data_IF_806828758607
#
_entry.id   IF_806828758607
#
_cell.length_a   1.000
_cell.length_b   1.000
_cell.length_c   1.000
_cell.angle_alpha   90.00
_cell.angle_beta   90.00
_cell.angle_gamma   90.00
#
_symmetry.space_group_name_H-M   'P 1'
#
loop_
_entity.id
_entity.type
_entity.pdbx_description
1 polymer ?
#
# COMPACT_ATOMS: atom_id res chain seq x y z
N UNK A 1 -7.44 9.70 -4.71
CA UNK A 1 -8.61 9.24 -4.35
C UNK A 1 -10.16 9.65 -4.46
N UNK A 2 -11.26 8.86 -4.32
CA UNK A 2 -12.51 9.14 -4.81
C UNK A 2 -12.87 9.47 -3.08
N UNK A 3 -13.16 10.89 -2.58
CA UNK A 3 -13.54 11.92 -1.82
C UNK A 3 -14.73 10.65 -0.79
N UNK A 4 -15.88 10.72 -1.83
CA UNK A 4 -17.13 9.88 -1.35
C UNK A 4 -16.80 8.28 -0.44
N UNK A 5 -15.03 7.58 -0.36
CA UNK A 5 -15.03 6.77 0.10
C UNK A 5 -14.56 7.12 1.52
N UNK A 6 -13.78 8.24 1.78
CA UNK A 6 -13.94 8.74 2.92
C UNK A 6 -14.95 9.16 3.70
N UNK A 7 -16.22 9.63 3.19
CA UNK A 7 -17.26 9.62 3.85
C UNK A 7 -18.61 9.05 3.02
N UNK A 8 -19.02 8.09 2.83
CA UNK A 8 -20.32 7.40 2.33
C UNK A 8 -21.23 7.90 2.13
N UNK A 9 -21.58 8.57 3.63
CA UNK A 9 -22.93 9.13 4.08
C UNK A 9 -23.06 10.74 3.53
N UNK A 10 -22.06 11.08 2.85
CA UNK A 10 -22.14 12.28 2.69
C UNK A 10 -22.54 13.38 3.01
N UNK A 11 -21.95 13.82 4.01
CA UNK A 11 -22.25 14.44 5.26
C UNK A 11 -22.10 16.25 4.74
N UNK A 12 -20.65 16.49 4.27
CA UNK A 12 -19.96 17.30 4.33
C UNK A 12 -18.59 16.83 3.57
N UNK A 13 -18.43 16.55 2.67
CA UNK A 13 -17.12 16.45 1.70
C UNK A 13 -15.72 17.01 1.90
N UNK A 14 -15.96 17.89 2.14
CA UNK A 14 -14.84 19.18 2.76
C UNK A 14 -14.17 19.40 3.75
N UNK A 15 -15.09 19.14 4.63
CA UNK A 15 -15.10 19.02 6.23
C UNK A 15 -14.58 17.45 6.29
N UNK A 16 -14.44 16.75 6.10
CA UNK A 16 -14.18 15.53 5.99
C UNK A 16 -12.91 14.99 5.33
N UNK A 17 -12.81 15.85 3.68
CA UNK A 17 -11.43 15.50 3.87
C UNK A 17 -10.26 15.92 4.15
N UNK A 18 -10.94 17.43 4.94
CA UNK A 18 -9.74 18.52 6.14
C UNK A 18 -8.93 17.38 7.08
N UNK A 19 -10.44 16.77 7.82
CA UNK A 19 -10.04 15.73 9.02
C UNK A 19 -9.16 14.46 8.34
N UNK A 20 -9.54 13.87 7.01
CA UNK A 20 -8.49 12.74 6.93
C UNK A 20 -7.02 13.49 6.52
N UNK A 21 -6.96 14.32 6.07
CA UNK A 21 -5.48 15.27 6.15
C UNK A 21 -4.79 15.27 7.45
N UNK A 22 -5.85 15.88 8.60
CA UNK A 22 -4.95 16.31 9.61
C UNK A 22 -4.61 14.85 10.65
N UNK A 23 -5.79 13.87 10.20
CA UNK A 23 -5.50 12.16 10.93
C UNK A 23 -4.05 11.68 10.00
N UNK A 24 -3.84 12.39 8.91
CA UNK A 24 -2.58 11.33 8.26
C UNK A 24 -1.19 12.24 9.12
N UNK A 25 -1.68 13.76 9.00
CA UNK A 25 -0.76 14.65 9.98
C UNK A 25 -0.34 14.01 11.38
N UNK A 26 -1.20 13.82 11.83
CA UNK A 26 -1.12 12.66 13.19
C UNK A 26 -0.49 11.94 13.31
N UNK A 27 -0.85 11.39 12.06
CA UNK A 27 0.17 9.46 12.72
C UNK A 27 1.60 9.97 11.94
N UNK A 28 1.44 10.44 11.28
CA UNK A 28 3.30 11.20 10.96
C UNK A 28 3.67 11.59 11.86
N UNK A 29 3.29 12.39 12.78
CA UNK A 29 3.97 12.93 14.20
C UNK A 29 3.77 12.07 15.16
N UNK A 30 3.49 11.03 15.28
CA UNK A 30 3.19 9.88 16.45
C UNK A 30 4.47 9.26 15.73
N UNK A 31 5.03 8.67 14.37
CA UNK A 31 5.65 7.90 13.65
C UNK A 31 6.65 8.79 13.87
N UNK A 32 7.18 9.76 14.15
CA UNK A 32 8.14 10.88 14.09
C UNK A 32 8.56 10.37 16.12
N UNK A 33 7.42 10.63 16.75
CA UNK A 33 7.55 10.43 18.19
C UNK A 33 8.16 8.75 18.50
N UNK A 34 7.75 7.79 18.02
CA UNK A 34 7.89 6.91 18.44
C UNK A 34 9.43 6.44 17.80
N UNK A 35 9.96 6.98 16.54
CA UNK A 35 11.26 7.23 16.12
C UNK A 35 12.02 5.62 16.39
N UNK A 36 12.57 5.26 17.26
CA UNK A 36 13.48 3.87 17.11
C UNK A 36 13.55 3.39 19.07
N UNK A 37 12.47 4.07 19.65
CA UNK A 37 11.71 3.76 21.05
C UNK A 37 11.68 2.27 21.30
N UNK A 38 12.33 1.28 22.61
CA UNK A 38 11.95 0.69 22.69
C UNK A 38 12.40 0.41 23.91
N UNK A 39 11.26 0.07 24.93
CA UNK A 39 11.43 -0.35 26.26
C UNK A 39 12.48 -1.28 26.68
N UNK A 40 13.79 -0.69 27.28
CA UNK A 40 14.30 -2.17 27.85
C UNK A 40 14.18 -2.55 29.11
N UNK A 41 14.33 -3.90 29.20
CA UNK A 41 14.49 -4.75 28.43
C UNK A 41 12.97 -5.38 27.36
N UNK A 42 13.58 -5.00 25.88
CA UNK A 42 12.75 -5.44 25.21
C UNK A 42 13.07 -6.89 24.29
N UNK A 43 12.09 -7.82 24.29
CA UNK A 43 12.71 -8.96 23.20
C UNK A 43 11.24 -8.82 21.82
N UNK A 44 12.02 -9.09 21.26
CA UNK A 44 11.10 -9.24 20.11
C UNK A 44 11.25 -10.30 19.28
N UNK A 45 10.09 -10.93 18.55
CA UNK A 45 10.70 -11.98 17.29
C UNK A 45 9.34 -11.75 16.20
N UNK A 46 9.93 -11.37 15.10
CA UNK A 46 9.06 -11.16 13.65
C UNK A 46 9.27 -12.67 12.55
N UNK A 47 8.15 -12.60 11.53
CA UNK A 47 8.10 -13.38 10.51
C UNK A 47 9.44 -13.02 9.27
N UNK A 48 9.98 -13.64 9.08
CA UNK A 48 10.77 -13.60 7.76
C UNK A 48 10.89 -15.24 6.80
N UNK A 49 9.84 -15.32 6.44
CA UNK A 49 9.26 -16.52 5.45
C UNK A 49 9.14 -15.93 3.92
N UNK A 50 9.93 -16.62 2.94
CA UNK A 50 9.33 -16.30 1.61
C UNK A 50 8.23 -16.85 1.00
N UNK A 51 7.49 -18.30 1.97
CA UNK A 51 6.22 -18.67 1.43
C UNK A 51 5.05 -17.86 2.33
N UNK A 52 5.29 -16.88 3.52
CA UNK A 52 4.18 -15.69 3.74
C UNK A 52 4.22 -14.43 2.75
N UNK A 53 4.16 -14.11 1.92
CA UNK A 53 4.78 -12.92 1.16
C UNK A 53 4.52 -11.68 1.39
N UNK A 54 4.68 -10.68 1.87
CA UNK A 54 4.73 -9.39 2.24
C UNK A 54 4.62 -7.95 0.84
N UNK A 55 3.78 -6.85 0.98
CA UNK A 55 4.11 -5.68 0.16
C UNK A 55 4.83 -5.22 0.89
N UNK A 56 6.56 -5.08 0.77
CA UNK A 56 7.27 -3.84 1.01
C UNK A 56 7.15 -2.51 0.39
N UNK A 57 7.06 -3.05 -0.83
CA UNK A 57 6.90 -1.85 -2.12
C UNK A 57 5.30 -2.21 -2.50
N UNK A 58 4.61 -1.17 -2.32
CA UNK A 58 3.69 -1.17 -3.47
C UNK A 58 4.14 -0.76 -5.46
N UNK A 59 3.91 -1.16 -6.12
CA UNK A 59 4.53 -0.92 -7.98
C UNK A 59 3.31 -1.34 -8.23
N UNK A 60 3.05 0.07 -9.01
CA UNK A 60 1.84 0.09 -10.22
C UNK A 60 3.02 -0.50 -11.95
N UNK A 61 2.35 -1.17 -12.11
CA UNK A 61 2.37 -1.82 -13.58
C UNK A 61 1.50 -1.00 -14.36
N UNK A 62 1.92 -0.36 -15.60
CA UNK A 62 1.38 0.63 -16.34
C UNK A 62 1.14 -0.08 -17.24
N UNK A 63 0.25 0.33 -18.23
CA UNK A 63 0.22 -0.16 -19.74
C UNK A 63 -0.85 0.77 -20.85
N UNK A 64 -0.47 1.25 -21.76
CA UNK A 64 -1.37 1.66 -22.73
C UNK A 64 -2.68 0.71 -22.83
N UNK A 65 -3.72 1.94 -22.69
CA UNK A 65 -5.00 1.67 -23.32
C UNK A 65 -5.01 2.06 -24.97
N UNK A 66 -6.21 1.55 -25.94
CA UNK A 66 -6.59 1.90 -26.88
C UNK A 66 -7.79 2.62 -26.58
N UNK A 67 -8.21 3.81 -27.66
CA UNK A 67 -8.70 4.70 -27.33
C UNK A 67 -10.63 3.74 -28.49
N UNK A 68 -11.26 5.05 -28.22
CA UNK A 68 -12.37 4.21 -29.09
C UNK A 68 -12.21 3.98 -30.81
N UNK A 69 -10.91 5.02 -31.38
CA UNK A 69 -10.62 4.84 -32.47
C UNK A 69 -9.71 3.85 -32.55
N UNK A 70 -9.11 2.99 -31.91
CA UNK A 70 -8.39 1.36 -31.66
C UNK A 70 -6.75 1.93 -31.56
N UNK A 71 -6.57 3.65 -31.56
CA UNK A 71 -5.48 3.82 -31.21
C UNK A 71 -4.73 3.84 -30.00
N UNK A 72 -3.50 3.34 -29.81
CA UNK A 72 -3.11 2.54 -28.75
C UNK A 72 -2.64 4.54 -27.93
N UNK A 73 -2.99 4.53 -26.69
CA UNK A 73 -2.24 6.13 -26.21
C UNK A 73 -0.57 5.73 -26.12
N UNK A 74 -0.09 6.85 -26.25
CA UNK A 74 1.70 7.04 -26.14
C UNK A 74 1.90 6.52 -24.97
N UNK A 75 3.59 6.02 -25.25
CA UNK A 75 4.06 5.74 -23.87
C UNK A 75 4.34 6.62 -22.95
N UNK A 76 4.05 6.91 -22.01
CA UNK A 76 4.48 7.21 -20.90
C UNK A 76 5.46 7.68 -20.41
N UNK A 77 5.60 8.93 -20.43
CA UNK A 77 7.24 9.40 -19.87
C UNK A 77 7.14 9.93 -18.08
N UNK A 78 8.37 10.15 -17.76
CA UNK A 78 8.47 10.12 -16.41
C UNK A 78 7.65 12.44 -16.40
N UNK A 79 7.18 13.05 -17.43
CA UNK A 79 6.72 14.43 -17.11
C UNK A 79 5.21 14.07 -17.66
N UNK A 80 4.98 13.60 -18.09
CA UNK A 80 3.43 13.00 -18.29
C UNK A 80 2.52 12.31 -16.81
N UNK A 81 3.61 11.92 -16.05
CA UNK A 81 3.03 11.06 -14.64
C UNK A 81 2.23 11.76 -13.97
N UNK A 82 2.19 12.79 -13.67
CA UNK A 82 2.17 14.40 -12.73
C UNK A 82 0.68 14.70 -12.99
N UNK A 83 0.24 14.38 -14.33
CA UNK A 83 -1.19 14.58 -14.86
C UNK A 83 -2.03 13.84 -15.04
N UNK A 84 -2.05 12.53 -14.71
CA UNK A 84 -2.73 11.22 -14.63
C UNK A 84 -3.57 12.06 -13.51
N UNK A 85 -5.04 11.21 -14.00
CA UNK A 85 -5.99 11.12 -12.94
C UNK A 85 -6.61 9.71 -13.08
N UNK A 86 -7.01 9.80 -11.97
CA UNK A 86 -7.25 8.38 -11.48
C UNK A 86 -9.41 8.38 -12.35
N UNK A 87 -9.44 7.66 -13.45
CA UNK A 87 -10.69 7.71 -14.06
C UNK A 87 -11.56 6.46 -13.62
N UNK A 88 -11.09 5.20 -12.95
CA UNK A 88 -12.14 3.98 -12.40
C UNK A 88 -10.86 3.40 -11.62
N UNK A 89 -10.99 2.83 -10.51
CA UNK A 89 -11.01 1.75 -9.80
C UNK A 89 -11.89 0.54 -9.36
N UNK A 90 -11.15 -0.68 -9.93
CA UNK A 90 -12.28 -1.74 -9.63
C UNK A 90 -11.87 -2.72 -8.11
N UNK A 91 -11.79 -2.20 -7.13
CA UNK A 91 -11.22 -2.41 -5.90
C UNK A 91 -10.44 -4.01 -5.94
N UNK A 92 -10.22 -4.37 -7.46
CA UNK A 92 -9.17 -6.03 -7.68
C UNK A 92 -7.61 -5.29 -7.78
N UNK A 93 -7.44 -4.43 -7.40
CA UNK A 93 -5.70 -4.20 -8.10
C UNK A 93 -5.45 -3.78 -9.23
N UNK A 94 -6.71 -3.06 -9.88
CA UNK A 94 -6.55 -2.73 -10.97
C UNK A 94 -7.37 -1.43 -11.16
N UNK A 95 -6.71 -0.42 -11.60
CA UNK A 95 -7.54 0.69 -11.79
C UNK A 95 -7.16 1.34 -13.32
N UNK A 96 -7.94 2.51 -13.83
CA UNK A 96 -7.47 3.37 -15.36
C UNK A 96 -7.31 4.83 -14.67
N UNK A 97 -6.13 5.16 -15.45
CA UNK A 97 -5.85 6.49 -15.55
C UNK A 97 -5.90 6.84 -16.64
N UNK A 98 -6.22 8.49 -16.61
CA UNK A 98 -6.08 9.16 -18.00
C UNK A 98 -5.21 10.47 -17.77
N UNK A 99 -4.58 10.81 -18.59
CA UNK A 99 -3.75 11.97 -18.70
C UNK A 99 -5.03 12.93 -19.98
N UNK A 100 -5.12 14.10 -18.61
CA UNK A 100 -6.68 15.30 -19.46
C UNK A 100 -5.70 15.83 -20.12
N UNK A 101 -4.21 16.07 -19.70
CA UNK A 101 -3.37 17.15 -20.69
C UNK A 101 -3.64 16.78 -22.52
N UNK A 102 -3.81 15.51 -22.80
CA UNK A 102 -4.22 14.84 -24.19
C UNK A 102 -5.39 14.61 -24.49
N UNK A 103 -6.46 15.11 -23.89
CA UNK A 103 -7.96 15.26 -24.05
C UNK A 103 -8.29 16.13 -25.43
N UNK A 104 -9.04 15.82 -26.05
CA UNK A 104 -9.78 16.25 -26.97
C UNK A 104 -11.13 16.10 -27.30
N UNK A 105 -11.19 16.34 -28.59
CA UNK A 105 -12.49 16.10 -29.64
C UNK A 105 -12.35 14.88 -30.42
N UNK A 106 -12.45 13.55 -30.74
CA UNK A 106 -12.88 12.97 -32.08
C UNK A 106 -13.84 12.69 -32.86
N UNK A 107 -13.67 12.52 -33.81
CA UNK A 107 -14.83 12.62 -35.09
C UNK A 107 -14.69 10.76 -35.52
N UNK A 108 -16.00 10.15 -35.63
CA UNK A 108 -15.91 8.93 -35.80
C UNK A 108 -17.29 9.56 -37.26
N UNK A 109 -16.99 8.41 -38.40
CA UNK A 109 -18.29 7.81 -39.24
C UNK A 109 -18.67 7.03 -38.61
N UNK A 110 -20.12 7.11 -38.69
CA UNK A 110 -21.04 6.14 -38.56
C UNK A 110 -20.99 5.93 -39.91
N UNK A 111 -21.97 4.32 -40.03
CA UNK A 111 -21.26 3.71 -40.76
C UNK A 111 -22.12 3.53 -42.23
N UNK A 112 -22.68 4.74 -42.05
CA UNK A 112 -23.73 5.54 -43.64
C UNK A 112 -23.60 6.86 -43.80
N UNK A 113 -23.08 7.47 -43.25
CA UNK A 113 -22.36 9.13 -43.20
C UNK A 113 -22.48 9.83 -42.57
N UNK A 114 -21.95 11.37 -42.89
CA UNK A 114 -21.31 12.39 -42.47
C UNK A 114 -20.72 12.15 -40.98
N UNK A 115 -19.65 12.49 -40.69
CA UNK A 115 -19.18 11.92 -39.24
C UNK A 115 -19.25 13.32 -38.11
N UNK A 116 -19.83 12.38 -37.09
CA UNK A 116 -19.93 12.95 -36.24
C UNK A 116 -19.14 12.99 -35.03
N UNK A 117 -18.91 14.72 -35.11
CA UNK A 117 -17.86 15.52 -33.74
C UNK A 117 -18.80 15.33 -32.77
N UNK A 118 -18.84 14.53 -32.11
CA UNK A 118 -19.93 14.36 -30.61
C UNK A 118 -19.36 13.59 -29.53
N UNK A 119 -18.25 13.10 -29.61
CA UNK A 119 -17.41 12.24 -28.33
C UNK A 119 -16.38 13.31 -27.73
N UNK A 120 -16.38 14.03 -26.67
CA UNK A 120 -15.40 14.08 -25.51
C UNK A 120 -14.51 12.77 -25.14
N UNK A 121 -13.08 13.43 -25.77
CA UNK A 121 -11.91 12.09 -26.19
C UNK A 121 -11.42 12.52 -24.20
N UNK A 122 -11.21 11.56 -23.51
CA UNK A 122 -10.28 11.66 -22.37
C UNK A 122 -8.69 11.95 -22.60
N UNK A 123 -8.36 11.41 -23.60
CA UNK A 123 -6.93 11.70 -23.83
C UNK A 123 -6.72 10.31 -23.31
N UNK A 124 -5.11 10.05 -23.83
CA UNK A 124 -4.03 8.86 -23.11
C UNK A 124 -4.68 8.16 -22.33
N UNK A 125 -5.18 6.99 -22.02
CA UNK A 125 -5.49 6.18 -21.50
C UNK A 125 -4.38 5.08 -20.83
N UNK A 126 -4.55 4.58 -19.65
CA UNK A 126 -3.39 3.76 -19.03
C UNK A 126 -4.48 2.66 -18.26
N UNK A 127 -4.03 1.34 -17.73
CA UNK A 127 -4.82 0.27 -16.93
C UNK A 127 -3.42 0.39 -16.18
N UNK A 128 -3.47 0.48 -15.09
CA UNK A 128 -2.48 0.12 -13.69
C UNK A 128 -3.04 -1.10 -13.26
N UNK A 129 -1.87 -2.03 -13.06
CA UNK A 129 -2.18 -3.31 -11.83
C UNK A 129 -1.25 -3.06 -10.94
N UNK A 130 -1.32 -3.28 -9.59
CA UNK A 130 -0.84 -3.23 -8.54
C UNK A 130 0.28 -4.89 -8.56
N UNK A 131 1.19 -4.95 -8.35
CA UNK A 131 2.32 -5.58 -8.77
C UNK A 131 2.33 -6.80 -7.40
N UNK A 132 2.80 -7.78 -7.67
CA UNK A 132 2.87 -9.08 -6.46
C UNK A 132 3.57 -8.52 -5.47
N UNK A 133 3.20 -9.41 -3.81
CA UNK A 133 3.99 -8.91 -3.22
C UNK A 133 5.75 -9.60 -3.27
N UNK A 134 6.54 -8.30 -2.84
CA UNK A 134 8.12 -8.31 -3.10
C UNK A 134 8.66 -8.72 -2.31
N UNK A 135 8.87 -8.87 -1.11
CA UNK A 135 9.62 -9.45 -0.23
C UNK A 135 8.68 -10.78 0.59
N UNK A 136 9.34 -11.46 2.16
CA UNK A 136 9.02 -12.46 2.60
C UNK A 136 8.50 -11.33 4.13
N UNK A 137 7.92 -12.53 4.40
CA UNK A 137 7.64 -11.92 5.94
C UNK A 137 6.67 -12.84 6.71
N UNK A 138 5.47 -12.37 7.36
CA UNK A 138 4.12 -13.09 7.69
C UNK A 138 2.87 -13.03 6.99
N UNK A 139 3.21 -12.70 6.11
CA UNK A 139 2.10 -12.27 5.01
C UNK A 139 1.30 -11.11 5.30
N UNK A 140 1.63 -10.31 6.52
CA UNK A 140 1.28 -8.73 6.29
C UNK A 140 2.15 -7.41 7.01
N UNK A 141 2.99 -8.63 7.78
CA UNK A 141 4.58 -6.99 8.44
C UNK A 141 5.42 -8.05 7.08
N UNK A 142 6.09 -7.14 6.19
CA UNK A 142 7.44 -7.98 5.35
C UNK A 142 8.47 -7.88 6.19
N UNK A 143 9.40 -8.53 6.50
CA UNK A 143 10.50 -9.12 6.63
C UNK A 143 11.25 -7.94 7.16
N UNK A 144 11.40 -6.42 6.23
CA UNK A 144 12.05 -5.42 6.79
C UNK A 144 11.57 -4.56 7.33
N UNK A 145 10.23 -4.55 7.49
CA UNK A 145 9.65 -4.13 8.83
C UNK A 145 9.78 -4.48 10.43
N UNK A 146 9.49 -6.08 10.52
CA UNK A 146 9.53 -6.72 11.06
C UNK A 146 11.31 -6.44 12.12
N UNK A 147 12.22 -6.26 10.74
CA UNK A 147 13.73 -6.50 11.68
C UNK A 147 14.29 -5.19 12.08
N UNK A 148 13.03 -3.77 12.20
CA UNK A 148 13.31 -2.51 12.05
C UNK A 148 14.30 -2.40 13.54
N UNK A 149 13.32 -3.27 14.71
CA UNK A 149 13.75 -3.15 15.85
C UNK A 149 15.01 -4.00 16.82
N UNK A 150 15.78 -4.76 15.38
CA UNK A 150 16.62 -5.41 15.83
C UNK A 150 18.03 -4.74 16.26
N UNK A 151 18.21 -3.60 15.90
CA UNK A 151 19.42 -3.15 16.47
C UNK A 151 19.12 -2.32 18.22
N UNK A 152 18.04 -1.98 18.41
CA UNK A 152 17.28 -1.52 19.46
C UNK A 152 17.02 -2.24 20.61
N UNK A 153 16.96 -3.86 20.60
CA UNK A 153 16.42 -4.65 21.47
C UNK A 153 17.21 -5.21 22.24
N UNK A 154 16.77 -5.86 23.19
CA UNK A 154 17.79 -7.20 23.70
C UNK A 154 17.65 -8.37 22.99
N UNK A 155 17.21 -8.62 22.38
CA UNK A 155 16.92 -9.99 21.78
C UNK A 155 15.70 -9.67 20.51
N UNK A 156 16.04 -10.33 19.26
CA UNK A 156 15.26 -10.75 18.34
C UNK A 156 15.52 -11.88 17.55
N UNK A 157 14.20 -12.67 17.18
CA UNK A 157 14.17 -14.02 16.58
C UNK A 157 13.80 -13.52 15.44
N UNK A 158 14.14 -13.69 14.21
CA UNK A 158 14.24 -14.51 13.01
C UNK A 158 13.42 -15.76 12.80
N UNK A 159 11.94 -15.73 12.43
CA UNK A 159 11.55 -16.83 12.83
C UNK A 159 10.74 -17.00 11.38
N UNK A 160 10.02 -18.52 10.79
CA UNK A 160 9.35 -18.88 10.07
C UNK A 160 8.28 -19.57 10.28
N UNK A 161 7.54 -20.12 9.33
CA UNK A 161 6.49 -20.84 9.59
C UNK A 161 5.27 -20.82 9.92
N UNK A 162 4.96 -19.12 9.66
CA UNK A 162 3.80 -18.62 10.37
C UNK A 162 3.03 -17.63 9.64
N UNK A 163 1.74 -17.41 9.90
CA UNK A 163 1.06 -16.43 9.37
C UNK A 163 1.14 -15.31 10.22
N UNK A 164 0.81 -13.96 10.00
CA UNK A 164 0.84 -13.01 11.38
C UNK A 164 -0.48 -13.02 12.03
N UNK A 165 -1.84 -13.37 11.83
CA UNK A 165 -2.96 -13.40 12.42
C UNK A 165 -2.93 -14.33 13.06
N UNK A 166 -1.93 -15.67 12.90
CA UNK A 166 -2.12 -16.67 13.86
C UNK A 166 -0.40 -17.43 14.31
N UNK A 167 0.41 -15.89 14.38
CA UNK A 167 1.49 -16.11 14.80
C UNK A 167 1.83 -16.86 16.17
N UNK A 168 1.14 -16.61 16.79
CA UNK A 168 1.08 -17.56 18.76
C UNK A 168 1.00 -19.00 18.19
N UNK A 169 -0.26 -19.73 16.99
CA UNK A 169 -0.58 -21.17 17.29
C UNK A 169 1.25 -21.89 16.65
N UNK A 170 1.89 -21.20 16.29
CA UNK A 170 3.74 -21.60 15.80
C UNK A 170 4.43 -21.83 17.45
N UNK A 171 4.54 -22.99 17.73
CA UNK A 171 5.25 -23.76 19.12
C UNK A 171 6.40 -22.85 19.30
N UNK A 172 7.14 -22.82 17.90
CA UNK A 172 8.06 -21.84 18.31
C UNK A 172 8.36 -20.13 18.67
N UNK A 173 7.07 -19.44 18.21
CA UNK A 173 6.77 -18.43 18.58
C UNK A 173 6.43 -18.03 20.22
N UNK A 174 5.90 -19.40 20.40
CA UNK A 174 5.50 -19.69 22.07
C UNK A 174 6.78 -19.55 23.17
N UNK A 175 7.61 -20.49 22.20
CA UNK A 175 9.18 -21.12 22.90
C UNK A 175 9.80 -19.55 23.34
N UNK A 176 10.40 -18.86 21.74
CA UNK A 176 10.34 -17.78 22.51
C UNK A 176 10.03 -16.41 23.06
N UNK A 177 8.42 -16.55 22.82
CA UNK A 177 7.78 -15.86 24.13
C UNK A 177 8.27 -16.37 25.72
N UNK A 178 7.90 -18.00 25.89
CA UNK A 178 8.40 -18.29 26.96
C UNK A 178 9.72 -17.80 27.37
N UNK A 179 10.95 -17.91 26.34
CA UNK A 179 11.94 -17.87 26.65
C UNK A 179 12.53 -16.39 26.96
N UNK A 180 12.05 -15.25 26.58
CA UNK A 180 11.51 -13.77 26.70
C UNK A 180 11.27 -13.79 28.45
N UNK A 181 10.33 -14.12 28.59
CA UNK A 181 9.45 -14.29 30.10
C UNK A 181 10.16 -14.26 30.96
N UNK A 182 10.76 -15.68 30.97
CA UNK A 182 12.19 -16.39 31.46
C UNK A 182 13.17 -15.26 31.64
N UNK A 183 13.60 -14.48 31.21
CA UNK A 183 15.11 -13.68 31.14
C UNK A 183 14.72 -12.33 31.59
N UNK A 184 13.59 -11.98 31.34
CA UNK A 184 12.99 -10.38 32.24
C UNK A 184 12.70 -10.78 33.30
N UNK A 185 12.05 -11.45 34.01
CA UNK A 185 11.46 -12.51 35.46
C UNK A 185 13.32 -12.31 35.78
N UNK A 186 14.11 -13.45 35.71
CA UNK A 186 15.46 -13.24 35.67
C UNK A 186 16.06 -12.07 36.40
N UNK A 187 15.77 -10.99 35.42
CA UNK A 187 16.28 -9.42 36.09
C UNK A 187 15.74 -9.15 36.91
N UNK A 188 14.31 -9.20 37.33
CA UNK A 188 13.37 -8.74 38.25
C UNK A 188 13.70 -9.27 39.86
N UNK A 189 14.60 -10.47 39.62
CA UNK A 189 15.28 -11.12 40.93
C UNK A 189 16.46 -10.14 41.59
N UNK A 190 16.83 -9.20 41.28
CA UNK A 190 17.65 -8.15 41.57
C UNK A 190 17.04 -6.77 42.37
N UNK A 191 15.56 -6.86 42.21
CA UNK A 191 14.55 -5.85 42.66
C UNK A 191 14.06 -6.18 44.36
N UNK A 192 14.75 -7.24 44.59
CA UNK A 192 14.26 -7.44 46.24
C UNK A 192 15.48 -7.60 46.79
#
# INVERSE_FOLDING_TARGET
MNPYLIDPGNKNLESTWKQYITDLMTAKEFHAELENYYFNPTYVHFGADKKQPAWNKTTWIIAPLKDNAMIWSSKLNQQQTPSLELNSDTGSNSLVVRNLETAGKIAYSTFNGQGVIGADYAGDAYRAHMGKQDEGGDGNVPTLSGQAATAHVKFSAKLKGFAHGTSYDNQTVRAVTVHSIINIAKRAKNLC
#
